data_IF_716830736058
#
_entry.id   IF_716830736058
#
_cell.length_a   1.000
_cell.length_b   1.000
_cell.length_c   1.000
_cell.angle_alpha   90.00
_cell.angle_beta   90.00
_cell.angle_gamma   90.00
#
_symmetry.space_group_name_H-M   'P 1'
#
loop_
_entity.id
_entity.type
_entity.pdbx_description
1 polymer ?
#
# COMPACT_ATOMS: atom_id res chain seq x y z
N UNK A 1 -21.82 1.96 -43.55
CA UNK A 1 -20.58 1.60 -42.95
C UNK A 1 -19.77 3.24 -43.00
N UNK A 2 -19.97 3.92 -43.73
CA UNK A 2 -19.16 5.06 -44.14
C UNK A 2 -19.61 5.70 -42.77
N UNK A 3 -20.51 6.05 -42.23
CA UNK A 3 -21.07 7.06 -40.87
C UNK A 3 -20.55 6.34 -39.57
N UNK A 4 -20.25 5.28 -39.51
CA UNK A 4 -19.84 4.26 -38.42
C UNK A 4 -18.11 4.35 -38.17
N UNK A 5 -17.52 4.17 -39.41
CA UNK A 5 -16.77 3.96 -39.60
C UNK A 5 -15.51 5.90 -38.94
N UNK A 6 -16.47 6.47 -39.42
CA UNK A 6 -16.00 8.18 -39.14
C UNK A 6 -16.56 8.70 -37.68
N UNK A 7 -17.54 7.90 -36.89
CA UNK A 7 -17.78 7.69 -35.71
C UNK A 7 -16.68 6.66 -34.96
N UNK A 8 -15.62 5.76 -35.46
CA UNK A 8 -14.76 5.22 -34.79
C UNK A 8 -13.53 5.98 -34.46
N UNK A 9 -13.14 6.89 -35.74
CA UNK A 9 -12.20 7.49 -35.90
C UNK A 9 -12.44 8.80 -35.41
N UNK A 10 -13.28 9.56 -34.96
CA UNK A 10 -13.82 10.64 -34.43
C UNK A 10 -13.54 9.74 -32.52
N UNK A 11 -13.90 9.11 -32.81
CA UNK A 11 -14.09 8.50 -30.86
C UNK A 11 -12.48 8.19 -30.64
N UNK A 12 -11.95 7.26 -31.59
CA UNK A 12 -10.27 7.09 -31.64
C UNK A 12 -9.64 8.65 -31.29
N UNK A 13 -9.79 9.12 -32.32
CA UNK A 13 -8.92 10.52 -31.81
C UNK A 13 -9.30 11.47 -30.80
N UNK A 14 -10.79 11.64 -30.31
CA UNK A 14 -11.03 11.78 -28.72
C UNK A 14 -10.32 11.23 -27.69
N UNK A 15 -10.59 10.09 -28.03
CA UNK A 15 -9.63 8.56 -26.60
C UNK A 15 -8.00 9.35 -27.08
N UNK A 16 -7.40 9.51 -27.98
CA UNK A 16 -5.58 9.83 -28.27
C UNK A 16 -5.41 11.40 -27.34
N UNK A 17 -6.77 12.15 -27.68
CA UNK A 17 -6.62 13.41 -27.36
C UNK A 17 -6.69 13.71 -25.80
N UNK A 18 -7.44 12.84 -25.05
CA UNK A 18 -7.58 12.63 -23.18
C UNK A 18 -6.36 11.48 -22.80
N UNK A 19 -6.05 10.77 -23.64
CA UNK A 19 -4.86 10.28 -23.10
C UNK A 19 -3.60 10.86 -23.31
N UNK A 20 -3.43 12.19 -24.27
CA UNK A 20 -2.41 12.83 -24.06
C UNK A 20 -2.05 13.78 -22.81
N UNK A 21 -3.59 14.44 -22.37
CA UNK A 21 -3.67 15.34 -21.46
C UNK A 21 -3.32 14.19 -19.83
N UNK A 22 -3.70 13.02 -19.82
CA UNK A 22 -2.89 12.30 -18.65
C UNK A 22 -1.83 12.14 -18.71
N UNK A 23 -0.99 11.99 -19.99
CA UNK A 23 0.36 11.89 -20.05
C UNK A 23 0.90 13.13 -19.90
N UNK A 24 0.46 14.32 -20.29
CA UNK A 24 0.89 15.72 -19.65
C UNK A 24 1.29 16.05 -18.57
N UNK A 25 0.24 15.17 -17.52
CA UNK A 25 0.43 15.44 -16.08
C UNK A 25 1.69 14.44 -15.67
N UNK A 26 1.11 13.19 -15.73
CA UNK A 26 1.68 12.21 -15.18
C UNK A 26 3.05 11.96 -15.52
N UNK A 27 3.80 12.79 -16.44
CA UNK A 27 5.24 12.31 -16.88
C UNK A 27 6.22 13.34 -16.22
N UNK A 28 5.75 14.80 -15.94
CA UNK A 28 6.52 15.47 -15.34
C UNK A 28 6.17 14.80 -13.75
N UNK A 29 4.96 14.81 -13.50
CA UNK A 29 5.19 13.85 -11.77
C UNK A 29 5.71 13.26 -11.48
N UNK A 30 5.92 11.87 -12.61
CA UNK A 30 7.13 10.83 -12.51
C UNK A 30 8.02 11.10 -12.34
N UNK A 31 8.63 11.98 -13.52
CA UNK A 31 10.00 12.55 -13.39
C UNK A 31 10.47 13.27 -11.72
N UNK A 32 9.54 13.87 -11.76
CA UNK A 32 9.73 14.89 -9.89
C UNK A 32 9.79 13.67 -9.11
N UNK A 33 8.67 12.84 -9.14
CA UNK A 33 8.93 11.56 -7.66
C UNK A 33 10.00 10.67 -7.99
N UNK A 34 10.33 10.43 -9.11
CA UNK A 34 11.43 9.34 -10.06
C UNK A 34 13.35 10.07 -9.20
N UNK A 35 12.77 11.55 -9.39
CA UNK A 35 14.46 12.65 -9.03
C UNK A 35 14.16 12.95 -6.99
N UNK A 36 12.95 12.76 -6.62
CA UNK A 36 13.00 12.78 -5.19
C UNK A 36 13.26 11.66 -4.42
N UNK A 37 12.57 10.47 -4.76
CA UNK A 37 13.19 9.21 -4.47
C UNK A 37 14.31 8.43 -4.43
N UNK A 38 14.95 9.05 -5.52
CA UNK A 38 16.95 8.95 -5.60
C UNK A 38 17.69 9.49 -4.82
N UNK A 39 17.33 10.79 -4.70
CA UNK A 39 17.51 11.77 -3.74
C UNK A 39 17.66 10.83 -2.24
N UNK A 40 16.67 10.68 -1.63
CA UNK A 40 16.51 9.71 -0.67
C UNK A 40 17.28 8.13 -0.59
N UNK A 41 17.37 7.65 -1.81
CA UNK A 41 18.21 6.69 -1.55
C UNK A 41 19.30 6.70 -1.62
N UNK A 42 20.11 8.14 -2.29
CA UNK A 42 21.45 8.24 -1.92
C UNK A 42 21.56 8.80 -0.49
N UNK A 43 20.83 9.76 0.05
CA UNK A 43 21.12 10.00 1.25
C UNK A 43 21.08 9.37 2.13
N UNK A 44 20.62 8.10 1.87
CA UNK A 44 19.98 6.80 3.16
C UNK A 44 21.28 5.96 3.45
N UNK A 45 21.63 5.47 2.07
CA UNK A 45 22.39 4.17 1.89
C UNK A 45 24.20 4.65 1.51
N UNK A 46 23.93 3.62 1.73
CA UNK A 46 25.92 3.70 1.39
C UNK A 46 26.00 3.32 0.04
N UNK A 47 27.29 4.25 -0.27
CA UNK A 47 27.35 4.47 -1.81
C UNK A 47 27.66 2.64 -2.22
N UNK A 48 28.35 1.47 -2.11
CA UNK A 48 28.41 0.06 -2.15
C UNK A 48 27.34 -0.20 -2.67
N UNK A 49 26.28 0.02 -1.55
CA UNK A 49 24.87 0.09 -1.86
C UNK A 49 24.11 0.14 -2.64
N UNK A 50 24.35 1.68 -3.22
CA UNK A 50 23.39 2.25 -4.17
C UNK A 50 24.18 1.96 -5.46
N UNK A 51 25.48 2.06 -5.65
CA UNK A 51 25.94 1.51 -6.83
C UNK A 51 25.57 -0.10 -7.49
N UNK A 52 25.89 -1.09 -6.03
CA UNK A 52 25.72 -2.47 -6.45
C UNK A 52 23.80 -2.34 -7.05
N UNK A 53 23.03 -1.41 -6.72
CA UNK A 53 21.66 -1.54 -6.42
C UNK A 53 21.56 -1.14 -8.19
N UNK A 54 21.69 0.13 -8.53
CA UNK A 54 21.74 0.57 -9.66
C UNK A 54 22.52 -0.73 -10.84
N UNK A 55 23.84 -1.22 -10.81
CA UNK A 55 24.19 -1.84 -11.47
C UNK A 55 23.31 -3.02 -11.42
N UNK A 56 22.80 -4.05 -10.99
CA UNK A 56 22.09 -5.09 -10.57
C UNK A 56 20.26 -4.53 -11.58
N UNK A 57 19.83 -3.43 -11.45
CA UNK A 57 18.75 -2.72 -12.07
C UNK A 57 18.94 -3.00 -13.41
N UNK A 58 20.02 -2.54 -13.96
CA UNK A 58 20.61 -2.29 -15.15
C UNK A 58 20.65 -3.70 -15.75
N UNK A 59 21.42 -4.36 -15.12
CA UNK A 59 21.82 -5.64 -15.45
C UNK A 59 20.28 -6.49 -15.80
N UNK A 60 19.43 -5.92 -14.96
CA UNK A 60 18.27 -6.86 -15.45
C UNK A 60 17.42 -6.33 -16.24
N UNK A 61 17.29 -5.43 -16.15
CA UNK A 61 17.05 -4.78 -17.63
C UNK A 61 17.44 -5.32 -18.70
N UNK A 62 18.63 -4.92 -18.82
CA UNK A 62 19.36 -5.84 -19.91
C UNK A 62 19.01 -7.57 -20.27
N UNK A 63 18.85 -8.28 -19.24
CA UNK A 63 18.43 -9.08 -19.23
C UNK A 63 17.24 -9.70 -19.47
N UNK A 64 16.32 -9.18 -19.37
CA UNK A 64 14.75 -8.80 -19.73
C UNK A 64 15.12 -8.82 -21.30
N UNK A 65 15.29 -7.57 -21.82
CA UNK A 65 15.76 -7.52 -23.16
C UNK A 65 16.70 -8.41 -24.41
N UNK A 66 17.70 -9.42 -23.16
CA UNK A 66 18.27 -10.33 -23.83
C UNK A 66 17.57 -12.12 -24.13
N UNK A 67 16.59 -11.97 -23.14
CA UNK A 67 16.21 -12.95 -22.83
C UNK A 67 14.34 -12.55 -23.22
N UNK A 68 13.76 -11.47 -24.10
CA UNK A 68 12.83 -11.07 -24.40
C UNK A 68 12.21 -12.61 -25.14
N UNK A 69 12.75 -13.26 -26.28
CA UNK A 69 11.89 -14.02 -26.98
C UNK A 69 11.78 -15.76 -26.06
N UNK A 70 12.29 -15.66 -25.31
CA UNK A 70 11.93 -16.89 -23.88
C UNK A 70 11.30 -16.56 -23.21
N UNK A 71 10.93 -15.27 -22.54
CA UNK A 71 9.95 -14.89 -22.04
C UNK A 71 8.50 -15.09 -22.51
N UNK A 72 8.43 -14.46 -23.66
CA UNK A 72 7.32 -14.71 -25.00
C UNK A 72 7.23 -16.23 -25.28
N UNK A 73 7.85 -16.93 -24.84
CA UNK A 73 7.36 -18.12 -25.15
C UNK A 73 6.22 -18.78 -24.84
N UNK A 74 4.87 -19.30 -25.18
CA UNK A 74 3.61 -19.51 -24.59
C UNK A 74 3.86 -20.55 -23.09
N UNK A 75 3.20 -20.06 -22.23
CA UNK A 75 3.67 -21.43 -20.88
C UNK A 75 2.06 -22.20 -20.71
N UNK A 76 2.13 -23.45 -20.71
CA UNK A 76 0.94 -24.20 -20.15
C UNK A 76 0.04 -23.71 -19.46
N UNK A 77 -0.87 -23.77 -19.39
CA UNK A 77 -1.59 -23.56 -17.59
C UNK A 77 -1.53 -24.75 -16.72
N UNK A 78 -1.19 -25.91 -16.91
CA UNK A 78 -0.67 -26.80 -15.65
C UNK A 78 0.77 -26.45 -15.59
N UNK A 79 1.64 -25.88 -16.17
CA UNK A 79 2.99 -25.60 -15.79
C UNK A 79 3.33 -24.17 -14.94
N UNK A 80 2.17 -23.44 -15.08
CA UNK A 80 2.10 -22.50 -15.11
C UNK A 80 1.65 -22.26 -13.25
N UNK A 81 0.46 -22.66 -13.41
CA UNK A 81 -0.06 -23.46 -12.22
C UNK A 81 1.03 -23.83 -10.67
N UNK A 82 1.99 -24.92 -11.10
CA UNK A 82 2.69 -25.62 -10.82
C UNK A 82 4.07 -24.47 -10.53
N UNK A 83 4.32 -23.32 -10.94
CA UNK A 83 5.27 -22.72 -10.98
C UNK A 83 4.80 -21.69 -9.54
N UNK A 84 3.17 -21.03 -10.02
CA UNK A 84 3.05 -20.32 -8.70
C UNK A 84 2.88 -20.99 -7.44
N UNK A 85 2.12 -22.01 -7.73
CA UNK A 85 2.15 -22.71 -6.13
C UNK A 85 3.72 -23.39 -5.87
N UNK A 86 4.26 -23.66 -6.44
CA UNK A 86 6.07 -24.05 -6.05
C UNK A 86 6.20 -22.46 -5.77
N UNK A 87 6.59 -21.62 -6.17
CA UNK A 87 6.44 -20.13 -5.84
C UNK A 87 5.99 -19.77 -4.19
N UNK A 88 5.11 -19.83 -3.95
CA UNK A 88 4.31 -20.16 -2.53
C UNK A 88 4.72 -20.73 -1.78
N UNK A 89 4.88 -22.08 -2.02
CA UNK A 89 5.52 -22.73 -0.84
C UNK A 89 6.58 -22.60 -0.78
N UNK A 90 7.69 -22.16 -1.52
CA UNK A 90 9.29 -22.15 -1.35
C UNK A 90 9.34 -21.19 -0.40
N UNK A 91 8.54 -20.21 -0.51
CA UNK A 91 8.41 -18.38 0.07
C UNK A 91 8.28 -18.82 1.28
N UNK A 92 6.86 -19.22 1.41
CA UNK A 92 5.92 -19.46 2.91
C UNK A 92 6.93 -20.23 3.63
N UNK A 93 7.43 -21.34 2.96
CA UNK A 93 8.38 -22.34 4.28
C UNK A 93 9.43 -21.26 5.05
N UNK A 94 10.50 -20.62 3.88
CA UNK A 94 11.26 -19.57 4.43
C UNK A 94 10.55 -19.25 4.95
N UNK A 95 10.27 -17.82 4.98
CA UNK A 95 9.56 -16.95 5.47
C UNK A 95 9.17 -17.83 6.92
N UNK A 96 8.65 -18.67 6.93
CA UNK A 96 8.09 -19.23 7.78
C UNK A 96 9.47 -19.37 8.84
N UNK A 97 10.60 -20.34 8.43
CA UNK A 97 11.09 -19.98 9.14
C UNK A 97 12.15 -19.30 9.72
N UNK A 98 12.15 -18.15 9.25
CA UNK A 98 12.75 -16.97 9.59
C UNK A 98 11.71 -16.29 10.45
N UNK A 99 10.24 -16.27 10.55
CA UNK A 99 9.76 -16.27 11.92
C UNK A 99 9.95 -16.49 12.93
N UNK A 100 10.13 -18.08 12.54
CA UNK A 100 10.24 -18.79 13.77
C UNK A 100 11.84 -18.72 14.45
N UNK A 101 12.86 -18.57 13.90
CA UNK A 101 14.33 -18.56 14.39
C UNK A 101 14.86 -16.71 14.34
N UNK A 102 14.19 -16.20 13.55
CA UNK A 102 14.92 -14.46 14.34
C UNK A 102 13.82 -13.79 14.63
N UNK A 103 14.41 -13.40 15.77
CA UNK A 103 13.60 -12.61 16.96
C UNK A 103 13.08 -11.32 15.98
N UNK A 104 12.29 -11.19 16.29
CA UNK A 104 11.57 -9.75 15.81
C UNK A 104 11.53 -8.58 17.00
N UNK A 105 11.79 -7.35 16.57
CA UNK A 105 11.71 -6.43 17.88
C UNK A 105 10.63 -5.53 17.61
N UNK A 106 9.86 -5.98 18.69
CA UNK A 106 8.90 -4.30 18.43
C UNK A 106 8.79 -3.95 19.16
N UNK A 107 8.84 -2.04 18.81
CA UNK A 107 8.73 -0.95 19.28
C UNK A 107 7.80 0.12 19.15
N UNK A 108 7.14 0.70 19.86
CA UNK A 108 6.45 2.04 19.67
C UNK A 108 5.06 1.04 19.72
N UNK A 109 4.40 1.41 18.88
CA UNK A 109 3.01 0.90 18.58
C UNK A 109 2.86 -0.36 18.00
N UNK A 110 3.67 -1.42 17.53
CA UNK A 110 3.84 -2.50 17.47
C UNK A 110 3.79 -3.47 18.73
N UNK A 111 4.80 -2.53 19.43
CA UNK A 111 4.52 -3.41 20.85
C UNK A 111 2.97 -3.25 21.88
N UNK A 112 2.44 -1.95 21.75
CA UNK A 112 1.58 -1.68 22.56
C UNK A 112 0.06 -2.46 21.72
N UNK A 113 0.21 -2.69 20.25
CA UNK A 113 -0.68 -3.58 19.83
C UNK A 113 -0.51 -4.89 20.15
N UNK A 114 0.50 -5.46 20.26
CA UNK A 114 0.76 -6.78 20.40
C UNK A 114 0.36 -7.13 22.32
N UNK A 115 0.45 -6.48 23.08
CA UNK A 115 0.44 -6.81 24.70
C UNK A 115 -0.58 -6.44 24.55
N UNK A 116 -1.72 -5.54 24.10
CA UNK A 116 -3.12 -5.62 24.63
C UNK A 116 -3.50 -6.80 23.89
N UNK A 117 -3.59 -7.04 22.48
CA UNK A 117 -3.68 -8.37 22.03
C UNK A 117 -3.88 -9.53 22.71
N UNK A 118 -2.33 -9.86 23.32
CA UNK A 118 -2.43 -10.86 24.59
C UNK A 118 -2.96 -10.54 25.57
N UNK A 119 -3.33 -9.41 26.21
CA UNK A 119 -3.95 -9.59 27.41
C UNK A 119 -5.23 -9.62 27.14
N UNK A 120 -6.22 -8.75 26.20
CA UNK A 120 -7.65 -9.38 25.75
C UNK A 120 -7.83 -10.89 25.71
N UNK A 121 -7.03 -11.75 25.46
CA UNK A 121 -7.15 -13.17 25.64
C UNK A 121 -7.47 -13.83 27.05
N UNK A 122 -7.37 -13.16 28.05
CA UNK A 122 -7.11 -13.43 29.51
C UNK A 122 -8.51 -12.38 30.21
N UNK A 123 -8.27 -10.69 30.13
CA UNK A 123 -8.88 -10.34 30.33
C UNK A 123 -9.32 -9.19 28.62
N UNK A 124 -10.99 -9.21 28.24
CA UNK A 124 -11.52 -8.61 27.21
C UNK A 124 -11.57 -7.41 27.67
N UNK A 125 -10.56 -6.36 27.91
CA UNK A 125 -10.49 -5.02 28.51
C UNK A 125 -9.14 -4.65 27.91
N UNK A 126 -9.15 -3.07 28.14
CA UNK A 126 -7.94 -2.40 27.50
C UNK A 126 -6.68 -2.20 29.07
N UNK A 127 -5.95 -2.73 28.51
CA UNK A 127 -4.71 -2.69 29.94
C UNK A 127 -4.49 -0.91 29.92
N UNK A 128 -4.65 -1.25 31.50
CA UNK A 128 -4.67 0.64 32.45
C UNK A 128 -3.59 1.52 31.60
N UNK A 129 -2.56 0.81 31.52
CA UNK A 129 -0.72 1.40 31.32
C UNK A 129 -0.71 1.92 29.59
N UNK A 130 -2.33 1.47 28.66
CA UNK A 130 -2.76 2.14 27.49
C UNK A 130 -3.99 2.12 27.22
N UNK A 131 -4.52 2.51 27.95
CA UNK A 131 -6.18 3.30 28.07
C UNK A 131 -5.89 4.49 27.49
N UNK A 132 -5.13 5.05 27.65
CA UNK A 132 -4.72 6.81 27.08
C UNK A 132 -4.78 6.43 25.61
N UNK A 133 -3.21 5.67 25.69
CA UNK A 133 -3.11 5.50 24.09
C UNK A 133 -4.19 5.45 23.30
N UNK A 134 -5.13 4.22 23.69
CA UNK A 134 -6.09 3.78 22.65
C UNK A 134 -7.04 4.94 22.86
N UNK A 135 -7.67 5.80 23.61
CA UNK A 135 -7.93 7.00 23.36
C UNK A 135 -7.59 8.20 22.57
N UNK A 136 -6.45 8.01 22.12
CA UNK A 136 -5.80 9.05 21.59
C UNK A 136 -5.58 8.46 19.92
N UNK A 137 -5.77 7.08 19.92
CA UNK A 137 -5.64 6.47 18.66
C UNK A 137 -7.11 5.31 18.39
N UNK A 138 -8.53 5.32 18.95
CA UNK A 138 -8.94 4.34 18.78
C UNK A 138 -9.50 3.14 17.91
N UNK A 139 -9.08 3.86 16.55
CA UNK A 139 -9.07 3.24 15.28
C UNK A 139 -8.15 1.69 15.28
N UNK A 140 -6.84 1.79 16.16
CA UNK A 140 -5.79 0.69 16.11
C UNK A 140 -6.40 -0.40 17.08
N UNK A 141 -8.09 -0.34 18.15
CA UNK A 141 -8.65 -1.30 18.66
C UNK A 141 -9.05 -2.35 17.69
N UNK A 142 -9.21 -1.91 16.72
CA UNK A 142 -9.70 -3.39 15.06
C UNK A 142 -8.76 -3.54 14.98
N UNK A 143 -7.50 -3.28 14.71
CA UNK A 143 -6.41 -4.27 14.44
C UNK A 143 -5.93 -5.41 16.02
N UNK A 144 -5.54 -4.30 16.88
CA UNK A 144 -6.06 -5.79 17.95
C UNK A 144 -6.88 -6.22 18.22
N UNK A 145 -8.47 -6.26 17.81
CA UNK A 145 -8.97 -7.55 18.26
C UNK A 145 -8.95 -8.56 16.85
N UNK A 146 -8.66 -7.92 15.87
CA UNK A 146 -8.32 -8.88 14.90
C UNK A 146 -7.28 -9.82 15.10
N UNK A 147 -6.29 -9.31 15.88
CA UNK A 147 -4.63 -9.77 16.54
C UNK A 147 -4.98 -10.85 17.44
N UNK A 148 -5.76 -10.14 18.24
CA UNK A 148 -6.08 -11.14 19.87
C UNK A 148 -7.64 -12.31 19.22
N UNK A 149 -8.34 -12.39 18.31
CA UNK A 149 -8.81 -13.27 18.01
C UNK A 149 -7.98 -14.15 16.72
N UNK A 150 -6.76 -14.40 16.33
CA UNK A 150 -5.64 -15.15 16.10
C UNK A 150 -5.19 -15.48 16.71
N UNK A 151 -4.39 -14.82 17.93
CA UNK A 151 -3.77 -14.84 19.21
C UNK A 151 -4.66 -16.10 19.77
N UNK A 152 -5.84 -15.66 20.32
CA UNK A 152 -6.91 -16.84 20.20
C UNK A 152 -6.62 -18.95 19.89
N UNK A 153 -6.96 -18.34 18.40
CA UNK A 153 -7.38 -19.26 17.46
C UNK A 153 -5.69 -20.39 17.34
N UNK A 154 -4.67 -19.93 17.52
CA UNK A 154 -3.48 -20.50 17.33
C UNK A 154 -2.28 -20.66 18.53
N UNK A 155 -3.22 -20.15 19.81
CA UNK A 155 -2.36 -20.02 21.15
C UNK A 155 -1.04 -19.22 21.14
N UNK A 156 -0.42 -18.66 20.41
CA UNK A 156 0.55 -18.41 20.86
C UNK A 156 0.93 -17.27 19.43
N UNK A 157 1.72 -16.14 19.85
CA UNK A 157 1.69 -14.92 19.03
C UNK A 157 3.13 -15.00 17.49
N UNK A 158 3.27 -16.22 17.65
CA UNK A 158 4.05 -16.62 16.39
C UNK A 158 2.51 -17.39 15.52
N UNK A 159 2.46 -18.26 15.91
CA UNK A 159 0.90 -18.11 15.13
C UNK A 159 0.76 -17.40 14.66
N UNK A 160 0.51 -15.82 14.89
CA UNK A 160 -0.24 -14.33 14.51
C UNK A 160 1.18 -13.83 13.41
N UNK A 161 2.06 -14.07 13.57
CA UNK A 161 3.35 -14.13 12.73
C UNK A 161 3.16 -14.53 11.80
N UNK A 162 2.67 -15.68 11.74
CA UNK A 162 3.00 -16.97 10.89
C UNK A 162 1.37 -16.33 9.56
N UNK A 163 0.41 -16.34 10.31
CA UNK A 163 -0.44 -15.51 9.64
C UNK A 163 -0.23 -14.38 8.43
N UNK A 164 0.52 -14.05 9.56
CA UNK A 164 0.42 -12.61 8.93
C UNK A 164 1.38 -12.60 7.60
N UNK A 165 2.44 -13.63 7.60
CA UNK A 165 3.50 -13.78 6.72
C UNK A 165 2.77 -14.60 5.79
N UNK A 166 1.47 -15.42 5.90
CA UNK A 166 0.74 -15.78 5.16
C UNK A 166 0.06 -15.06 4.23
N UNK A 167 -0.52 -14.27 4.42
CA UNK A 167 -1.34 -12.91 4.14
C UNK A 167 -0.63 -11.95 2.87
N UNK A 168 0.86 -11.82 3.57
CA UNK A 168 2.06 -10.73 2.13
C UNK A 168 2.21 -11.86 1.43
N UNK A 169 2.72 -13.44 1.68
CA UNK A 169 2.37 -14.69 0.21
C UNK A 169 1.42 -14.62 -0.57
N UNK A 170 0.44 -14.86 0.23
CA UNK A 170 -1.40 -14.42 -0.69
C UNK A 170 -1.04 -13.83 -1.65
N UNK A 171 -0.80 -12.34 -0.38
CA UNK A 171 -0.41 -10.65 -1.77
C UNK A 171 0.37 -10.71 -2.66
N UNK A 172 1.76 -11.53 -2.65
CA UNK A 172 2.42 -11.69 -3.73
C UNK A 172 1.81 -12.58 -4.90
N UNK A 173 1.08 -13.51 -5.15
CA UNK A 173 0.51 -14.33 -5.81
C UNK A 173 -0.32 -13.78 -6.34
N UNK A 174 -1.69 -13.18 -5.48
CA UNK A 174 -2.53 -12.04 -6.32
C UNK A 174 -2.09 -11.59 -7.40
N UNK A 175 -0.14 -10.67 -7.02
CA UNK A 175 0.31 -9.61 -7.80
C UNK A 175 0.32 -10.78 -8.74
N UNK A 176 0.99 -11.51 -9.01
CA UNK A 176 1.16 -12.62 -10.02
C UNK A 176 0.33 -12.87 -10.93
N UNK A 177 -1.20 -12.87 -10.47
CA UNK A 177 -2.55 -13.58 -11.12
C UNK A 177 -2.79 -12.16 -11.24
N UNK A 178 -2.84 -11.16 -11.25
CA UNK A 178 -3.46 -10.06 -11.62
C UNK A 178 -2.82 -9.27 -13.13
N UNK A 179 -1.55 -9.80 -12.22
CA UNK A 179 -0.37 -9.13 -14.01
C UNK A 179 -0.38 -10.74 -14.95
N UNK A 180 -0.88 -11.58 -14.90
CA UNK A 180 -1.27 -12.47 -15.96
C UNK A 180 -2.84 -12.33 -16.67
N UNK A 181 -3.36 -11.56 -15.25
CA UNK A 181 -4.80 -10.96 -16.02
C UNK A 181 -4.81 -10.01 -16.88
N UNK A 182 -3.84 -8.97 -16.83
CA UNK A 182 -3.77 -7.57 -17.20
C UNK A 182 -2.94 -7.77 -18.15
N UNK A 183 -1.54 -8.91 -18.40
CA UNK A 183 -0.90 -9.02 -19.37
C UNK A 183 -0.75 -10.22 -20.84
N UNK A 184 -1.69 -11.17 -20.18
CA UNK A 184 -1.58 -12.34 -21.17
C UNK A 184 -0.54 -13.00 -20.51
N UNK A 185 0.62 -12.81 -19.90
CA UNK A 185 1.68 -13.46 -19.80
C UNK A 185 2.09 -14.32 -18.67
N UNK A 186 1.71 -15.80 -18.79
CA UNK A 186 2.07 -16.42 -17.27
C UNK A 186 3.78 -16.44 -16.98
N UNK A 187 4.36 -15.81 -17.73
CA UNK A 187 6.16 -15.89 -17.45
C UNK A 187 5.98 -14.84 -16.75
N UNK A 188 5.87 -13.40 -17.04
CA UNK A 188 5.92 -12.57 -16.68
C UNK A 188 5.73 -12.50 -15.45
N UNK A 189 3.93 -13.32 -15.15
CA UNK A 189 3.25 -13.29 -14.10
C UNK A 189 3.87 -13.69 -12.75
N UNK A 190 5.03 -14.98 -12.91
CA UNK A 190 5.39 -15.76 -12.27
C UNK A 190 6.97 -14.84 -11.82
N UNK A 191 7.35 -14.13 -12.53
CA UNK A 191 8.67 -13.10 -12.10
C UNK A 191 8.08 -11.92 -11.15
N UNK A 192 6.92 -11.36 -11.34
CA UNK A 192 6.23 -10.99 -10.65
C UNK A 192 6.02 -11.16 -8.99
N UNK A 193 5.66 -12.39 -9.23
CA UNK A 193 5.67 -13.21 -7.72
C UNK A 193 6.64 -13.44 -6.79
N UNK A 194 7.74 -13.55 -7.59
CA UNK A 194 9.22 -13.97 -7.62
C UNK A 194 9.42 -12.88 -6.87
N UNK A 195 9.46 -12.00 -7.30
CA UNK A 195 10.36 -10.68 -7.27
C UNK A 195 9.98 -9.62 -5.61
N UNK A 196 8.11 -9.90 -5.47
CA UNK A 196 7.86 -9.32 -4.12
C UNK A 196 8.30 -10.46 -3.51
N UNK A 197 8.09 -11.69 -3.99
CA UNK A 197 8.58 -12.96 -2.88
C UNK A 197 10.11 -12.53 -1.83
N UNK A 198 10.70 -12.17 -3.05
CA UNK A 198 12.05 -11.62 -2.58
C UNK A 198 12.20 -10.54 -1.71
N UNK A 199 11.65 -9.27 -2.32
CA UNK A 199 11.12 -8.46 -1.65
C UNK A 199 11.09 -8.90 -0.15
N UNK A 200 9.68 -9.38 0.59
CA UNK A 200 8.80 -9.56 1.43
C UNK A 200 9.66 -10.82 2.55
N UNK A 201 10.66 -11.56 1.47
CA UNK A 201 11.37 -12.05 2.63
C UNK A 201 12.87 -11.55 3.43
N UNK A 202 12.94 -10.87 2.64
CA UNK A 202 14.28 -9.61 3.22
C UNK A 202 13.88 -8.70 4.06
N UNK A 203 12.26 -8.36 4.27
CA UNK A 203 11.83 -7.09 4.59
C UNK A 203 11.08 -7.66 6.20
N UNK A 204 12.07 -7.38 7.10
CA UNK A 204 11.50 -8.27 8.54
C UNK A 204 10.45 -7.80 8.86
N UNK A 205 9.92 -6.33 8.69
CA UNK A 205 8.92 -5.70 8.72
C UNK A 205 7.63 -6.27 7.98
N UNK A 206 7.50 -6.97 7.31
CA UNK A 206 6.57 -7.58 6.67
C UNK A 206 6.02 -8.71 7.22
N UNK A 207 6.66 -9.00 8.74
CA UNK A 207 6.41 -10.46 9.13
C UNK A 207 5.05 -10.34 10.69
N UNK A 208 5.98 -8.73 11.30
CA UNK A 208 4.93 -8.15 12.51
C UNK A 208 3.60 -7.72 11.69
N UNK A 209 2.75 -8.47 12.79
CA UNK A 209 1.42 -8.17 12.91
C UNK A 209 1.28 -7.15 13.11
N UNK A 210 0.51 -5.97 12.29
CA UNK A 210 0.21 -4.90 12.20
C UNK A 210 -0.58 -4.17 10.86
N UNK A 211 -1.45 -3.62 11.23
CA UNK A 211 -2.54 -2.96 9.89
C UNK A 211 -2.16 -2.67 8.43
N UNK A 212 -0.48 -2.10 8.41
CA UNK A 212 -0.30 -2.28 7.21
C UNK A 212 0.09 -3.39 6.66
N UNK A 213 0.51 -4.38 7.01
CA UNK A 213 1.21 -5.65 6.69
C UNK A 213 -0.48 -6.94 6.26
N UNK A 214 -1.17 -6.55 7.41
CA UNK A 214 -2.12 -7.68 7.37
C UNK A 214 -3.22 -7.10 6.04
N UNK A 215 -3.21 -5.16 6.60
CA UNK A 215 -3.91 -4.78 5.43
C UNK A 215 -3.32 -4.82 3.86
N UNK A 216 -2.21 -5.72 3.57
CA UNK A 216 -1.36 -5.46 2.22
C UNK A 216 -2.52 -6.25 1.23
N UNK A 217 -3.15 -6.97 1.37
CA UNK A 217 -3.95 -7.80 0.85
C UNK A 217 -5.17 -6.94 -0.03
N UNK A 218 -5.43 -6.36 1.22
CA UNK A 218 -6.72 -5.40 -0.25
C UNK A 218 -6.84 -4.87 -0.88
N UNK A 219 -5.36 -3.95 -1.01
CA UNK A 219 -5.40 -3.44 -2.49
C UNK A 219 -5.56 -4.19 -3.46
N UNK A 220 -4.49 -4.97 -3.37
CA UNK A 220 -4.06 -6.13 -4.51
C UNK A 220 -5.50 -7.82 -4.96
N UNK A 221 -6.23 -7.45 -4.15
CA UNK A 221 -7.03 -8.35 -4.02
C UNK A 221 -8.45 -7.68 -4.82
N UNK A 222 -8.99 -6.41 -3.98
CA UNK A 222 -9.27 -5.31 -5.21
C UNK A 222 -9.10 -5.15 -6.55
N UNK A 223 -8.00 -4.68 -6.70
CA UNK A 223 -7.15 -5.17 -7.83
C UNK A 223 -7.80 -6.46 -8.74
N UNK A 224 -7.47 -7.39 -8.38
CA UNK A 224 -7.76 -8.82 -8.36
C UNK A 224 -9.04 -9.04 -9.04
N UNK A 225 -10.12 -8.95 -8.26
CA UNK A 225 -11.27 -9.15 -8.25
C UNK A 225 -11.62 -8.74 -10.03
N UNK A 226 -11.61 -7.32 -9.68
CA UNK A 226 -11.31 -6.29 -11.04
C UNK A 226 -10.76 -7.00 -12.46
N UNK A 227 -10.19 -7.65 -12.40
CA UNK A 227 -9.20 -8.15 -13.44
C UNK A 227 -9.64 -9.29 -13.72
N UNK A 228 -10.70 -10.13 -12.97
CA UNK A 228 -11.22 -11.13 -13.22
C UNK A 228 -12.04 -11.39 -14.32
N UNK A 229 -12.37 -12.67 -14.99
CA UNK A 229 -13.87 -12.62 -15.61
C UNK A 229 -15.23 -12.99 -15.00
N UNK A 230 -15.00 -11.94 -13.59
CA UNK A 230 -16.66 -12.64 -12.93
C UNK A 230 -17.57 -11.17 -13.66
N UNK A 231 -19.00 -11.88 -13.20
CA UNK A 231 -20.30 -11.02 -13.79
C UNK A 231 -20.07 -9.33 -12.96
N UNK A 232 -20.12 -8.33 -13.54
CA UNK A 232 -20.32 -7.20 -13.11
C UNK A 232 -20.50 -7.36 -11.74
N UNK A 233 -22.02 -7.34 -11.22
CA UNK A 233 -22.30 -7.30 -10.20
C UNK A 233 -21.34 -8.22 -9.03
N UNK A 234 -20.94 -9.26 -9.24
CA UNK A 234 -20.68 -10.06 -8.30
C UNK A 234 -19.19 -9.26 -8.00
N UNK A 235 -18.41 -8.80 -9.09
CA UNK A 235 -17.66 -8.02 -8.44
C UNK A 235 -17.46 -6.62 -8.38
N UNK A 236 -18.70 -5.93 -8.17
CA UNK A 236 -19.04 -4.66 -7.53
C UNK A 236 -19.25 -5.25 -5.73
N UNK A 237 -19.76 -6.18 -5.24
CA UNK A 237 -19.75 -6.60 -4.86
C UNK A 237 -19.05 -7.33 -3.58
N UNK A 238 -17.83 -8.03 -4.15
CA UNK A 238 -16.80 -8.63 -3.60
C UNK A 238 -15.76 -7.95 -3.34
N UNK A 239 -15.86 -6.57 -4.34
CA UNK A 239 -14.82 -5.27 -4.22
C UNK A 239 -15.07 -4.72 -3.18
N UNK A 240 -16.65 -4.38 -2.89
CA UNK A 240 -17.24 -3.40 -2.13
C UNK A 240 -16.96 -4.48 -0.52
N UNK A 241 -16.87 -5.64 -0.37
CA UNK A 241 -16.90 -6.26 0.96
C UNK A 241 -15.19 -6.01 1.43
N UNK A 242 -14.37 -6.59 0.44
CA UNK A 242 -12.77 -6.39 0.47
C UNK A 242 -12.57 -4.57 1.03
N UNK A 243 -13.26 -3.47 0.15
CA UNK A 243 -12.89 -2.16 0.97
C UNK A 243 -13.85 -2.38 2.67
N UNK A 244 -14.33 -2.59 2.52
CA UNK A 244 -15.31 -2.83 3.69
C UNK A 244 -14.35 -3.08 4.86
N UNK A 245 -13.70 -4.34 4.92
CA UNK A 245 -12.79 -5.34 5.65
C UNK A 245 -11.37 -4.29 5.83
N UNK A 246 -11.04 -4.09 4.72
CA UNK A 246 -9.36 -3.34 4.19
C UNK A 246 -9.58 -1.76 4.69
N UNK A 247 -10.91 -1.40 4.94
CA UNK A 247 -11.18 -0.18 5.82
C UNK A 247 -10.78 -0.06 7.13
N UNK A 248 -11.57 -1.54 7.85
CA UNK A 248 -11.32 -1.55 9.19
C UNK A 248 -10.16 -2.15 9.67
N UNK A 249 -9.01 -3.09 8.69
CA UNK A 249 -7.85 -2.91 9.01
C UNK A 249 -6.43 -1.68 8.99
N UNK A 250 -6.90 -1.06 7.51
CA UNK A 250 -6.46 -0.19 7.45
C UNK A 250 -6.91 1.01 7.18
N UNK A 251 -7.29 2.36 7.17
CA UNK A 251 -8.23 2.97 6.65
C UNK A 251 -7.47 3.59 5.05
N UNK A 252 -6.78 3.78 5.43
CA UNK A 252 -5.74 4.17 3.90
C UNK A 252 -6.15 3.00 2.77
N UNK A 253 -6.55 2.03 2.87
CA UNK A 253 -7.00 0.93 1.58
C UNK A 253 -8.52 1.94 1.04
N UNK A 254 -8.78 2.74 1.18
CA UNK A 254 -9.74 3.43 0.30
C UNK A 254 -9.12 4.57 -0.98
N UNK A 255 -7.80 4.77 -0.54
CA UNK A 255 -7.13 6.11 -1.49
C UNK A 255 -7.13 4.76 -2.89
N UNK A 256 -6.89 3.82 -3.25
CA UNK A 256 -6.61 3.37 -4.51
C UNK A 256 -7.92 2.84 -4.87
N UNK A 257 -8.99 2.32 -3.96
CA UNK A 257 -10.74 2.64 -4.26
C UNK A 257 -11.31 3.45 -5.24
N UNK A 258 -10.77 4.70 -4.43
CA UNK A 258 -11.40 5.80 -4.94
C UNK A 258 -10.76 6.12 -6.44
N UNK A 259 -9.34 5.97 -6.62
CA UNK A 259 -9.17 6.35 -8.20
C UNK A 259 -9.60 5.11 -9.22
N UNK A 260 -9.96 4.04 -8.42
CA UNK A 260 -10.60 2.93 -9.44
C UNK A 260 -11.98 2.80 -9.80
N UNK A 261 -13.05 3.94 -8.36
CA UNK A 261 -14.52 4.49 -8.80
C UNK A 261 -14.25 5.49 -9.66
N UNK A 262 -12.89 6.65 -9.68
CA UNK A 262 -13.35 7.85 -10.55
C UNK A 262 -12.91 7.17 -12.08
N UNK A 263 -12.35 5.76 -12.01
CA UNK A 263 -12.26 5.11 -13.26
C UNK A 263 -13.63 4.81 -14.27
N UNK A 264 -14.07 3.73 -13.03
CA UNK A 264 -15.09 2.42 -13.35
C UNK A 264 -16.77 3.19 -13.48
N UNK A 265 -16.99 4.03 -12.05
CA UNK A 265 -17.95 4.61 -12.17
C UNK A 265 -18.36 5.50 -13.72
N UNK A 266 -17.28 6.28 -13.79
CA UNK A 266 -17.45 7.15 -15.05
C UNK A 266 -17.56 6.13 -16.04
N UNK A 267 -17.50 5.45 -16.42
CA UNK A 267 -17.06 4.25 -17.73
C UNK A 267 -19.10 3.60 -17.17
N UNK A 268 -19.53 3.24 -16.03
CA UNK A 268 -21.10 2.96 -15.68
C UNK A 268 -21.57 3.80 -16.18
N UNK A 269 -21.97 4.80 -15.57
CA UNK A 269 -22.22 6.26 -16.00
C UNK A 269 -23.00 6.27 -17.66
N UNK A 270 -21.31 6.18 -18.28
CA UNK A 270 -21.79 6.41 -19.44
C UNK A 270 -22.23 5.57 -20.46
N UNK A 271 -22.00 3.96 -19.98
CA UNK A 271 -22.89 3.01 -20.17
C UNK A 271 -24.52 2.67 -19.70
N UNK A 272 -24.54 3.93 -19.15
CA UNK A 272 -26.24 3.79 -18.31
C UNK A 272 -26.11 2.57 -17.30
N UNK A 273 -25.18 1.92 -16.88
CA UNK A 273 -25.19 0.29 -15.92
C UNK A 273 -25.55 1.08 -14.59
N UNK A 274 -26.40 2.06 -14.37
CA UNK A 274 -27.27 2.20 -12.53
C UNK A 274 -27.16 1.57 -11.98
N UNK A 275 -27.72 0.21 -12.42
CA UNK A 275 -27.79 -1.27 -11.47
C UNK A 275 -26.96 -1.73 -10.94
N UNK A 276 -25.43 -1.86 -11.67
CA UNK A 276 -24.00 -1.99 -10.90
C UNK A 276 -23.43 -0.60 -10.47
N UNK A 277 -23.67 0.40 -10.42
CA UNK A 277 -23.42 1.60 -9.78
C UNK A 277 -24.25 1.38 -8.38
N UNK A 278 -25.61 1.04 -8.31
CA UNK A 278 -26.65 1.57 -7.18
C UNK A 278 -26.02 -0.02 -6.25
N UNK A 279 -25.95 -1.27 -6.93
CA UNK A 279 -25.65 -2.50 -5.97
C UNK A 279 -24.26 -2.16 -5.39
N UNK A 280 -23.36 -1.78 -6.35
CA UNK A 280 -21.69 -1.50 -5.37
C UNK A 280 -21.36 -0.60 -4.42
N UNK A 281 -22.73 0.60 -4.63
CA UNK A 281 -22.77 1.42 -3.46
C UNK A 281 -23.63 1.20 -2.14
N UNK A 282 -24.36 0.18 -2.99
CA UNK A 282 -25.57 -0.31 -1.42
C UNK A 282 -24.70 -1.46 -0.92
N UNK A 283 -24.00 -2.16 -1.43
CA UNK A 283 -22.90 -3.44 -0.64
C UNK A 283 -22.37 -2.46 -0.05
N UNK A 284 -21.67 -1.96 -0.37
CA UNK A 284 -20.64 -0.78 0.13
C UNK A 284 -20.96 0.02 1.65
N UNK A 285 -22.27 0.33 2.02
CA UNK A 285 -22.69 0.63 2.83
C UNK A 285 -23.01 -0.14 3.47
N UNK A 286 -23.90 -1.37 3.24
CA UNK A 286 -24.23 -2.43 3.84
C UNK A 286 -23.62 -3.06 4.50
N UNK A 287 -21.94 -3.43 4.41
CA UNK A 287 -20.87 -4.44 4.60
C UNK A 287 -19.69 -3.25 5.94
N UNK A 288 -20.09 -1.87 5.29
CA UNK A 288 -19.75 -0.80 6.33
C UNK A 288 -20.28 -0.62 7.18
N UNK A 289 -21.64 -0.76 7.32
CA UNK A 289 -22.25 -0.93 8.33
C UNK A 289 -22.57 -1.90 9.61
N UNK A 290 -22.41 -3.39 9.11
CA UNK A 290 -22.36 -4.32 9.39
C UNK A 290 -20.53 -4.49 10.23
N UNK A 291 -19.96 -4.40 9.51
CA UNK A 291 -18.55 -4.13 10.00
C UNK A 291 -18.27 -2.93 11.77
N UNK A 292 -19.68 -1.94 11.23
CA UNK A 292 -19.40 -0.78 12.36
C UNK A 292 -20.07 -1.25 13.41
N UNK A 293 -20.96 -1.72 13.19
CA UNK A 293 -21.83 -2.47 14.45
C UNK A 293 -21.19 -3.69 14.82
N UNK A 294 -20.49 -4.38 14.42
CA UNK A 294 -19.39 -5.44 14.75
C UNK A 294 -18.55 -4.73 15.50
N UNK A 295 -17.54 -3.75 15.59
CA UNK A 295 -16.82 -3.21 16.14
C UNK A 295 -17.24 -2.34 17.70
N UNK A 296 -17.95 -1.49 17.17
CA UNK A 296 -18.98 -1.16 18.45
C UNK A 296 -19.60 -1.98 19.37
N UNK A 297 -19.91 -3.28 19.12
CA UNK A 297 -20.45 -4.60 20.39
C UNK A 297 -18.97 -5.16 21.13
N UNK A 298 -17.84 -4.76 20.21
CA UNK A 298 -17.04 -5.02 20.16
C UNK A 298 -15.76 -4.25 21.70
N UNK A 299 -15.96 -3.35 21.32
CA UNK A 299 -16.28 -1.60 22.36
C UNK A 299 -16.48 -1.65 23.76
N UNK A 300 -18.16 -2.15 23.21
CA UNK A 300 -18.74 -2.19 24.32
C UNK A 300 -19.14 -2.94 25.18
N UNK A 301 -18.11 -4.47 24.62
CA UNK A 301 -17.22 -5.82 25.69
C UNK A 301 -16.38 -5.05 26.25
N UNK A 302 -15.07 -4.22 25.60
CA UNK A 302 -13.96 -3.71 26.18
C UNK A 302 -14.59 -2.42 27.59
N UNK A 303 -15.91 -2.53 27.65
CA UNK A 303 -16.15 -1.36 28.09
C UNK A 303 -15.36 0.24 27.84
N UNK A 304 -14.88 -0.05 26.58
CA UNK A 304 -14.21 1.19 25.91
C UNK A 304 -15.23 2.09 25.63
N UNK A 305 -15.19 3.10 26.38
CA UNK A 305 -15.57 4.53 25.77
C UNK A 305 -15.03 5.59 25.04
N UNK A 306 -14.88 5.85 23.91
CA UNK A 306 -14.22 6.73 23.13
C UNK A 306 -14.65 8.03 23.70
N UNK A 307 -13.31 8.51 24.01
CA UNK A 307 -13.10 10.23 24.41
C UNK A 307 -13.19 11.02 22.78
N UNK A 308 -13.76 11.51 22.64
CA UNK A 308 -13.69 12.85 21.37
C UNK A 308 -12.72 13.97 21.46
N UNK A 309 -12.74 14.39 22.87
CA UNK A 309 -11.95 15.37 22.93
C UNK A 309 -10.10 14.98 23.36
N UNK A 310 -10.24 13.44 23.47
CA UNK A 310 -8.96 13.00 23.16
C UNK A 310 -8.35 12.19 21.91
N UNK A 311 -9.32 11.63 21.07
CA UNK A 311 -9.05 11.39 19.85
C UNK A 311 -8.21 12.40 18.92
N UNK A 312 -6.75 12.17 18.33
CA UNK A 312 -6.10 12.54 17.67
C UNK A 312 -6.89 12.94 16.44
N UNK A 313 -7.29 12.23 15.49
CA UNK A 313 -8.06 12.52 14.62
C UNK A 313 -7.35 12.78 13.16
N UNK A 314 -7.82 13.08 12.34
CA UNK A 314 -6.99 14.06 10.71
C UNK A 314 -6.34 14.57 11.07
N UNK A 315 -6.83 15.89 11.52
CA UNK A 315 -6.40 16.92 11.90
C UNK A 315 -4.98 16.73 12.51
N UNK A 316 -5.01 16.31 13.51
CA UNK A 316 -4.14 15.99 14.17
C UNK A 316 -2.54 15.64 12.98
N UNK A 317 -2.98 14.75 12.42
CA UNK A 317 -2.04 14.31 11.39
C UNK A 317 -1.34 14.89 9.97
N UNK A 318 -2.78 15.53 10.04
CA UNK A 318 -2.72 17.09 8.99
C UNK A 318 -1.13 17.87 9.65
N UNK A 319 -1.33 18.45 10.49
CA UNK A 319 -0.68 19.30 11.80
C UNK A 319 0.42 18.86 11.84
N UNK A 320 1.10 17.07 12.36
CA UNK A 320 2.23 16.35 12.23
C UNK A 320 2.47 16.46 11.05
N UNK A 321 1.97 15.95 10.02
CA UNK A 321 2.60 15.87 8.64
C UNK A 321 3.10 17.24 8.02
N UNK A 322 2.41 18.38 8.56
CA UNK A 322 3.25 19.83 7.84
C UNK A 322 3.97 20.30 8.70
N UNK A 323 4.39 19.67 9.86
CA UNK A 323 5.34 20.13 11.21
C UNK A 323 6.89 20.59 10.25
N UNK A 324 7.21 21.48 10.69
CA UNK A 324 8.80 21.96 9.59
C UNK A 324 9.60 21.78 10.53
N UNK A 325 9.81 21.93 11.82
CA UNK A 325 11.09 21.09 12.09
C UNK A 325 11.41 19.49 12.24
N UNK A 326 10.69 18.80 11.63
CA UNK A 326 10.50 17.57 11.97
C UNK A 326 10.77 16.68 10.26
N UNK A 327 10.16 17.87 9.31
CA UNK A 327 10.16 17.71 7.64
C UNK A 327 8.42 16.82 7.49
N UNK A 328 7.78 16.61 8.31
CA UNK A 328 6.85 16.20 8.75
C UNK A 328 6.71 14.57 9.05
N UNK A 329 7.43 14.20 9.56
CA UNK A 329 7.72 12.98 10.57
C UNK A 329 7.30 13.47 12.02
N UNK A 330 7.31 12.16 13.11
CA UNK A 330 6.51 11.92 13.68
C UNK A 330 7.33 13.15 14.82
N UNK A 331 6.80 14.09 15.37
CA UNK A 331 6.57 15.02 16.61
C UNK A 331 6.37 14.77 17.85
N UNK A 332 7.43 14.38 19.01
CA UNK A 332 7.20 14.63 20.12
C UNK A 332 6.38 15.20 20.72
N UNK A 333 6.78 16.74 20.40
CA UNK A 333 6.14 17.67 21.57
C UNK A 333 4.49 18.08 20.70
N UNK A 334 4.50 17.60 19.42
CA UNK A 334 3.39 18.29 19.12
C UNK A 334 2.47 16.78 19.50
N UNK A 335 3.17 15.55 19.65
CA UNK A 335 2.18 14.28 20.55
C UNK A 335 2.16 14.48 21.76
N UNK A 336 2.55 15.01 22.20
CA UNK A 336 2.86 15.23 24.06
C UNK A 336 1.46 16.59 24.37
N UNK A 337 1.26 17.53 22.79
CA UNK A 337 0.25 18.76 23.23
C UNK A 337 -1.21 18.13 22.52
N UNK A 338 -0.88 17.24 21.64
CA UNK A 338 -2.12 16.62 21.46
C UNK A 338 -3.00 15.44 22.70
N UNK A 339 -2.02 14.91 23.72
CA UNK A 339 -2.44 14.52 24.64
C UNK A 339 -2.95 14.98 25.44
N UNK A 340 -3.00 16.82 25.68
CA UNK A 340 -3.52 17.32 26.81
C UNK A 340 -5.33 17.47 26.49
N UNK A 341 -6.00 17.51 27.29
CA UNK A 341 -7.65 17.82 27.17
C UNK A 341 -7.89 19.03 26.58
N UNK A 342 -8.47 19.18 25.36
CA UNK A 342 -8.86 20.25 25.01
C UNK A 342 -10.58 20.30 25.27
N UNK A 343 -11.32 21.28 25.53
CA UNK A 343 -12.45 21.71 25.92
C UNK A 343 -13.33 21.26 25.21
N UNK A 344 -13.26 21.02 23.39
CA UNK A 344 -14.29 20.41 22.74
C UNK A 344 -12.98 20.11 21.84
N UNK A 345 -13.50 18.27 20.73
CA UNK A 345 -12.95 18.40 19.90
C UNK A 345 -12.85 19.26 18.56
N UNK A 346 -13.97 20.31 18.34
CA UNK A 346 -13.50 21.41 17.58
C UNK A 346 -12.38 22.25 18.04
N UNK A 347 -12.36 22.81 18.98
CA UNK A 347 -11.12 23.73 19.56
C UNK A 347 -9.92 22.74 19.36
N UNK A 348 -9.83 21.53 19.40
CA UNK A 348 -8.65 20.65 18.88
C UNK A 348 -8.15 20.32 17.85
N UNK A 349 -9.45 20.72 16.71
CA UNK A 349 -9.06 20.51 15.41
C UNK A 349 -8.71 22.30 14.83
N UNK A 350 -9.05 23.06 15.48
CA UNK A 350 -9.25 24.05 15.31
C UNK A 350 -7.66 24.77 15.22
N UNK A 351 -6.85 24.11 16.82
CA UNK A 351 -5.83 24.32 16.90
C UNK A 351 -4.79 23.85 16.27
N UNK A 352 -5.03 22.22 16.01
CA UNK A 352 -4.29 21.88 15.08
C UNK A 352 -4.17 22.26 13.49
N UNK A 353 -5.04 22.62 12.97
CA UNK A 353 -5.67 22.97 11.70
C UNK A 353 -4.81 24.48 11.65
N UNK A 354 -4.97 25.38 12.78
CA UNK A 354 -3.72 26.64 12.68
C UNK A 354 -2.52 26.20 12.33
N UNK A 355 -1.85 25.49 13.26
CA UNK A 355 -0.75 24.91 13.80
C UNK A 355 -0.18 24.46 11.80
N UNK A 356 -0.87 23.93 11.56
CA UNK A 356 -0.33 23.33 9.96
C UNK A 356 -0.75 24.22 9.08
N UNK A 357 -1.80 25.23 9.12
CA UNK A 357 -1.66 26.33 8.22
C UNK A 357 -0.32 27.06 8.50
N UNK A 358 -0.11 27.69 9.84
CA UNK A 358 0.89 28.33 9.72
C UNK A 358 2.09 27.82 9.42
N UNK A 359 2.76 26.53 9.47
CA UNK A 359 3.70 25.75 9.05
C UNK A 359 3.61 25.94 7.96
N UNK A 360 2.21 25.95 7.05
CA UNK A 360 2.33 26.26 5.59
C UNK A 360 2.90 27.28 4.78
N UNK A 361 2.40 28.42 5.86
CA UNK A 361 2.60 29.92 5.23
C UNK A 361 4.08 30.23 5.27
N UNK A 362 4.87 29.75 6.60
CA UNK A 362 6.07 30.09 6.59
C UNK A 362 6.95 29.59 6.04
N UNK A 363 6.39 28.26 4.61
CA UNK A 363 7.53 27.87 3.94
C UNK A 363 7.43 29.10 2.32
N UNK A 364 7.84 29.35 1.74
CA UNK A 364 8.15 30.11 0.68
C UNK A 364 7.70 28.93 -0.53
N UNK A 365 7.78 29.39 -1.92
CA UNK A 365 7.82 28.00 -2.56
C UNK A 365 8.39 27.28 -3.12
N UNK A 366 9.46 27.77 -3.06
CA UNK A 366 10.66 26.97 -3.34
C UNK A 366 10.94 25.88 -2.22
N UNK A 367 10.72 26.55 -0.65
CA UNK A 367 10.38 25.64 0.50
C UNK A 367 9.15 24.67 0.58
N UNK A 368 8.32 24.84 0.39
CA UNK A 368 7.11 23.93 0.04
C UNK A 368 7.70 22.99 -1.46
N UNK A 369 7.89 22.59 -1.93
CA UNK A 369 8.79 21.95 -3.15
C UNK A 369 10.08 20.95 -2.38
N UNK A 370 10.90 21.89 -1.82
CA UNK A 370 12.05 20.93 -0.73
C UNK A 370 10.92 20.40 0.15
N UNK A 371 9.96 20.91 0.82
CA UNK A 371 9.58 20.00 1.72
C UNK A 371 9.06 18.85 1.20
N UNK A 372 8.16 18.84 0.00
CA UNK A 372 7.16 17.86 -1.15
C UNK A 372 8.59 16.67 -1.56
N UNK A 373 9.71 17.13 -2.06
CA UNK A 373 10.57 16.46 -2.18
C UNK A 373 11.25 15.68 -0.93
N UNK A 374 11.39 16.26 0.50
CA UNK A 374 12.05 15.24 1.34
C UNK A 374 11.17 14.66 1.94
N UNK A 375 9.50 14.91 1.86
CA UNK A 375 8.63 13.29 2.25
C UNK A 375 8.92 12.19 1.57
N UNK A 376 8.66 12.97 -0.11
CA UNK A 376 8.87 11.45 -1.58
C UNK A 376 10.24 11.15 -0.77
N UNK A 377 11.50 11.12 -0.61
CA UNK A 377 12.96 11.13 -0.32
C UNK A 377 12.83 10.01 0.62
N UNK A 378 11.98 10.26 1.94
CA UNK A 378 11.93 9.50 3.00
C UNK A 378 11.09 8.29 3.18
N UNK A 379 9.37 8.65 2.38
CA UNK A 379 8.39 7.39 2.26
C UNK A 379 9.13 6.57 1.19
N UNK A 380 9.51 6.62 0.05
CA UNK A 380 9.56 6.10 -0.86
C UNK A 380 11.29 5.68 -1.25
N UNK A 381 12.30 6.68 -1.10
CA UNK A 381 13.47 6.67 -1.42
C UNK A 381 14.16 5.87 -0.01
N UNK A 382 13.25 6.08 1.44
CA UNK A 382 14.23 5.27 2.31
C UNK A 382 13.45 3.90 2.34
N UNK A 383 14.39 3.22 2.65
CA UNK A 383 13.74 1.38 2.56
C UNK A 383 14.30 1.33 4.07
N UNK A 384 14.35 2.54 5.02
CA UNK A 384 14.34 2.36 6.58
C UNK A 384 13.14 1.40 7.33
N UNK A 385 13.10 0.01 6.65
CA UNK A 385 11.96 -0.50 7.22
C UNK A 385 12.85 -1.51 8.25
N UNK A 386 13.87 -1.59 8.45
CA UNK A 386 14.29 -2.22 9.55
C UNK A 386 15.83 -1.99 9.71
N UNK A 387 15.70 -1.20 11.11
CA UNK A 387 16.48 -1.11 12.18
C UNK A 387 16.90 -2.71 12.81
N UNK A 388 16.41 -3.15 12.45
CA UNK A 388 16.66 -4.80 13.43
C UNK A 388 17.67 -5.62 12.62
N UNK A 389 18.54 -5.65 13.81
CA UNK A 389 19.60 -6.65 13.89
C UNK A 389 19.99 -7.69 12.54
N UNK A 390 19.57 -8.14 11.26
CA UNK A 390 19.23 -9.03 10.49
C UNK A 390 20.65 -7.87 9.28
N UNK A 391 19.93 -7.18 9.20
CA UNK A 391 19.86 -6.01 7.80
C UNK A 391 21.03 -4.95 8.36
N UNK A 392 21.30 -4.54 9.20
CA UNK A 392 22.17 -3.51 9.97
C UNK A 392 23.49 -3.88 9.31
N UNK A 393 24.01 -5.37 8.88
CA UNK A 393 25.56 -5.99 9.16
C UNK A 393 25.42 -6.86 8.16
N UNK A 394 24.33 -7.02 7.15
CA UNK A 394 24.74 -7.58 6.27
C UNK A 394 24.14 -6.65 4.75
N UNK A 395 25.58 -6.31 4.41
CA UNK A 395 25.15 -5.03 3.14
C UNK A 395 24.75 -6.29 1.59
N UNK A 396 24.94 -7.44 1.93
CA UNK A 396 24.32 -8.36 0.67
C UNK A 396 22.47 -8.72 0.80
N UNK A 397 22.47 -8.35 1.97
CA UNK A 397 20.75 -8.90 2.24
C UNK A 397 20.20 -7.70 2.09
N UNK A 398 20.67 -6.64 2.15
CA UNK A 398 20.37 -5.09 2.18
C UNK A 398 20.28 -5.04 0.76
N UNK A 399 20.94 -5.21 0.16
CA UNK A 399 21.27 -4.52 -1.51
C UNK A 399 20.13 -5.84 -2.26
N UNK A 400 19.51 -7.11 -1.81
CA UNK A 400 18.87 -7.73 -2.57
C UNK A 400 17.21 -7.34 -2.35
N UNK A 401 16.90 -6.61 -0.88
CA UNK A 401 15.68 -6.09 -0.45
C UNK A 401 15.86 -4.89 -1.10
N UNK A 402 16.58 -3.53 -1.27
CA UNK A 402 16.36 -2.73 -1.79
C UNK A 402 16.17 -2.49 -3.17
N UNK A 403 17.33 -3.54 -4.08
CA UNK A 403 17.61 -3.76 -5.55
C UNK A 403 15.49 -4.46 -5.93
N UNK A 404 15.42 -5.01 -5.53
CA UNK A 404 13.50 -5.59 -6.06
C UNK A 404 13.02 -4.35 -6.02
N UNK A 405 12.86 -3.70 -4.99
CA UNK A 405 11.89 -2.80 -4.24
C UNK A 405 12.64 -1.62 -5.74
N UNK A 406 13.37 -1.22 -5.60
CA UNK A 406 14.11 -0.06 -6.36
C UNK A 406 14.07 -0.20 -8.13
N UNK A 407 13.77 -1.40 -8.36
CA UNK A 407 13.48 -1.50 -9.58
C UNK A 407 11.99 -1.72 -10.09
N UNK A 408 11.19 -2.27 -9.19
CA UNK A 408 9.81 -2.34 -9.57
C UNK A 408 9.21 -0.61 -9.05
N UNK A 409 9.93 0.52 -8.75
CA UNK A 409 9.60 1.87 -8.63
C UNK A 409 10.08 2.50 -10.08
N UNK A 410 11.22 1.77 -10.61
CA UNK A 410 12.00 2.24 -11.57
C UNK A 410 11.42 1.85 -12.77
N UNK A 411 10.39 0.58 -13.08
CA UNK A 411 10.00 0.07 -13.67
C UNK A 411 8.56 0.73 -14.26
N UNK A 412 8.10 1.31 -12.80
CA UNK A 412 6.65 1.91 -12.90
C UNK A 412 6.80 2.85 -13.23
N UNK A 413 7.96 3.84 -13.06
CA UNK A 413 8.15 5.53 -13.85
C UNK A 413 8.22 5.19 -15.19
N UNK A 414 9.12 4.21 -15.77
CA UNK A 414 9.05 3.89 -16.96
C UNK A 414 7.63 3.61 -17.69
N UNK A 415 6.89 3.02 -17.42
CA UNK A 415 5.93 2.73 -17.50
C UNK A 415 4.87 4.12 -17.97
N UNK A 416 5.09 5.01 -17.46
CA UNK A 416 4.08 6.55 -17.62
C UNK A 416 4.15 6.99 -18.78
N UNK A 417 5.96 6.66 -19.50
CA UNK A 417 6.26 6.72 -20.32
C UNK A 417 5.28 6.20 -21.62
N UNK A 418 5.68 4.79 -21.72
CA UNK A 418 5.44 3.71 -22.85
C UNK A 418 4.01 3.70 -22.76
N UNK A 419 3.00 3.19 -21.44
CA UNK A 419 2.08 2.35 -21.38
C UNK A 419 1.06 3.63 -21.78
N UNK A 420 0.03 3.21 -22.91
CA UNK A 420 -1.03 3.98 -23.00
C UNK A 420 -2.66 3.24 -22.55
N UNK A 421 -2.54 2.74 -21.31
CA UNK A 421 -3.76 1.69 -20.94
C UNK A 421 -4.10 2.92 -19.79
N UNK A 422 -5.12 3.20 -19.97
CA UNK A 422 -6.01 3.64 -18.87
C UNK A 422 -6.20 3.08 -17.78
N UNK A 423 -6.36 1.92 -17.43
CA UNK A 423 -6.48 1.10 -16.18
C UNK A 423 -4.69 1.36 -15.74
N UNK A 424 -3.59 1.48 -16.53
CA UNK A 424 -2.27 1.63 -15.64
C UNK A 424 -2.43 3.00 -15.03
N UNK A 425 -3.20 4.09 -15.98
CA UNK A 425 -3.37 5.58 -15.15
C UNK A 425 -4.38 5.48 -14.00
N UNK A 426 -5.24 4.88 -14.36
CA UNK A 426 -5.88 4.31 -12.55
C UNK A 426 -5.07 3.58 -11.55
N UNK A 427 -4.22 2.90 -11.61
CA UNK A 427 -3.18 2.63 -10.77
C UNK A 427 -2.02 3.53 -10.04
N UNK A 428 -2.22 4.48 -11.17
CA UNK A 428 -1.38 5.80 -11.14
C UNK A 428 -1.43 6.52 -10.25
N UNK A 429 -3.15 6.86 -10.59
CA UNK A 429 -3.45 8.03 -9.56
C UNK A 429 -3.77 7.76 -8.10
N UNK A 430 -3.73 6.24 -7.89
CA UNK A 430 -3.88 5.26 -6.76
C UNK A 430 -2.86 5.53 -5.96
N UNK A 431 -1.76 5.31 -6.50
CA UNK A 431 -0.13 5.68 -6.43
C UNK A 431 0.10 6.85 -6.13
N UNK A 432 -0.85 8.22 -6.92
CA UNK A 432 -0.61 9.41 -6.55
C UNK A 432 -1.52 9.75 -5.30
N UNK A 433 -2.25 9.54 -5.02
CA UNK A 433 -3.37 9.54 -3.93
C UNK A 433 -2.88 9.34 -2.25
N UNK A 434 -2.03 7.71 -2.68
CA UNK A 434 -0.89 7.68 -1.66
C UNK A 434 0.19 8.89 -1.31
N UNK A 435 0.39 9.28 -2.39
CA UNK A 435 1.43 10.28 -2.29
C UNK A 435 1.06 11.85 -1.63
N UNK A 436 -0.15 11.35 -2.56
CA UNK A 436 -0.43 12.95 -1.35
C UNK A 436 -1.54 12.85 -0.40
N UNK A 437 -1.92 11.70 -0.05
CA UNK A 437 -2.47 11.61 1.59
C UNK A 437 -0.73 11.89 2.27
N UNK A 438 0.28 11.42 2.40
CA UNK A 438 1.45 11.32 2.68
C UNK A 438 2.13 12.63 2.90
N UNK A 439 1.48 13.47 1.68
CA UNK A 439 2.18 14.90 1.68
C UNK A 439 1.53 15.17 2.78
N UNK A 440 0.18 15.30 3.12
CA UNK A 440 -0.97 16.03 3.96
C UNK A 440 -0.35 15.14 4.98
N UNK A 441 -0.06 14.17 5.60
CA UNK A 441 -0.21 13.20 6.49
C UNK A 441 1.06 13.66 7.33
N UNK A 442 1.45 13.01 8.38
CA UNK A 442 2.42 12.12 9.36
C UNK A 442 3.34 11.01 7.95
N UNK A 443 4.49 11.22 7.58
CA UNK A 443 5.67 10.95 6.56
C UNK A 443 5.76 9.45 7.53
N UNK A 444 5.92 9.02 6.83
CA UNK A 444 6.77 6.96 7.37
C UNK A 444 6.67 5.76 5.88
N UNK A 445 8.00 5.89 5.98
CA UNK A 445 8.34 4.57 5.08
C UNK A 445 7.44 3.31 5.16
N UNK A 446 6.87 3.01 6.43
CA UNK A 446 6.09 2.00 6.64
C UNK A 446 5.06 2.05 6.05
N UNK A 447 4.17 3.08 5.39
CA UNK A 447 2.95 3.64 5.26
C UNK A 447 2.77 2.79 3.65
N UNK A 448 3.98 2.95 2.74
CA UNK A 448 3.79 2.67 1.43
C UNK A 448 4.02 1.03 0.98
N UNK A 449 4.40 0.28 2.04
CA UNK A 449 4.78 -0.93 2.17
C UNK A 449 3.03 -1.90 1.66
N UNK A 450 1.79 -1.59 2.74
CA UNK A 450 0.67 -1.74 2.26
C UNK A 450 0.48 -1.64 0.15
N UNK A 451 0.81 -0.94 -0.07
CA UNK A 451 0.95 -0.50 -1.65
C UNK A 451 2.03 -1.09 -2.88
N UNK A 452 2.86 -2.30 -1.57
CA UNK A 452 3.66 -2.69 -2.93
C UNK A 452 3.30 -3.24 -3.75
N UNK A 453 2.72 -4.59 -3.67
CA UNK A 453 1.68 -5.59 -4.55
C UNK A 453 1.11 -4.59 -6.04
N UNK A 454 0.71 -3.57 -6.16
CA UNK A 454 0.46 -2.84 -7.11
C UNK A 454 1.51 -2.38 -7.90
N UNK A 455 2.41 -1.85 -7.44
CA UNK A 455 3.59 -1.57 -8.07
C UNK A 455 4.58 -2.53 -8.48
N UNK A 456 4.81 -3.53 -7.96
CA UNK A 456 4.66 -5.03 -9.16
C UNK A 456 3.94 -5.59 -9.97
N UNK A 457 2.73 -5.22 -9.96
CA UNK A 457 2.06 -5.54 -11.15
C UNK A 457 2.26 -4.46 -11.74
N UNK A 458 2.21 -3.18 -11.50
CA UNK A 458 2.81 -2.19 -12.90
C UNK A 458 4.33 -2.44 -13.09
N UNK A 459 4.91 -2.34 -12.57
CA UNK A 459 6.46 -3.09 -13.04
C UNK A 459 5.94 -4.01 -14.07
N UNK A 460 5.51 -5.20 -13.71
CA UNK A 460 4.93 -6.55 -14.72
C UNK A 460 4.67 -5.84 -15.69
N UNK A 461 3.60 -5.22 -15.83
CA UNK A 461 2.91 -4.41 -17.53
C UNK A 461 4.15 -3.93 -18.27
N UNK A 462 4.92 -2.94 -17.55
CA UNK A 462 5.98 -2.53 -18.09
C UNK A 462 7.41 -3.44 -18.68
N UNK A 463 7.22 -4.43 -18.40
CA UNK A 463 7.85 -5.33 -18.83
C UNK A 463 7.45 -5.97 -20.04
N UNK A 464 6.18 -6.71 -19.98
CA UNK A 464 5.30 -6.68 -21.07
C UNK A 464 5.64 -6.12 -22.17
N UNK A 465 5.06 -4.39 -21.74
CA UNK A 465 4.99 -3.59 -22.83
C UNK A 465 6.43 -3.34 -23.76
N UNK A 466 7.79 -3.20 -23.06
CA UNK A 466 8.60 -2.82 -23.63
C UNK A 466 9.54 -3.86 -24.38
N UNK A 467 9.45 -5.04 -23.63
CA UNK A 467 10.00 -6.00 -24.17
C UNK A 467 9.47 -7.37 -25.15
N UNK A 468 7.78 -7.51 -24.80
CA UNK A 468 7.00 -8.50 -24.98
C UNK A 468 6.71 -8.02 -26.05
N UNK A 469 6.51 -8.47 -27.52
CA UNK A 469 5.37 -8.35 -28.87
C UNK A 469 3.89 -9.08 -28.48
#
# INVERSE_FOLDING_TARGET
MKQRTDRLILRMNTMTRKFSILQMIFIPLMLLFFICMNMGFVKYNDCVVVYSILLLTIGTIFCIWKFKDSINKPLSQKTYSKSLWGVFIVSFVIQTLVCMYVPLAYYSDFIIVREQAIHMAEDYSVMPQYDFYFHSYPYQLSIVVIINFLYELFGSYKGVEIVTTLLVNISAILAGLTTCNITGNRRVAIVVAILFEVFSTFCLKTYMPYSANLGMIFPILILYIYTTRMSRIWKVVCIALAVAVGYRVKMTTIIPFIAMVMFCGYKLLRERDLKTLIVGFASLMIFSYALSSIHNCMLEKMHFVNDEKIDHGFIYYVAMGQNNPTGGQYNHDLSVLADRPFPSKKDRDEYFLGKAIQSVKERSAIGQLKFFAAKIAFCWGETYIDHLYFCKYDKVLLIIKHYTWYLAMTLMVIGTFIIRDRRYYMLLLGIWGVIAYLYLSEAGARYVLMYMPLVYVMAGWVVKRLFIR
#
